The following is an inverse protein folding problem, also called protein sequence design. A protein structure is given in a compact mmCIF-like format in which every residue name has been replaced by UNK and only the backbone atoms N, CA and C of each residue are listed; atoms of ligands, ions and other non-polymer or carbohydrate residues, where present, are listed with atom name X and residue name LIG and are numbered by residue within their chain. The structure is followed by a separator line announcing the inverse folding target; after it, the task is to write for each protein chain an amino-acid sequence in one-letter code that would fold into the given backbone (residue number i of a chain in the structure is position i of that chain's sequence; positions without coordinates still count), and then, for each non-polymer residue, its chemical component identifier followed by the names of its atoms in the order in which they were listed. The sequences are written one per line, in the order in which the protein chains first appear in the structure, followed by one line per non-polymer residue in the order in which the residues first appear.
data_IF_236815516855
#
_entry.id   IF_236815516855
#
_cell.length_a   1.000
_cell.length_b   1.000
_cell.length_c   1.000
_cell.angle_alpha   90.00
_cell.angle_beta   90.00
_cell.angle_gamma   90.00
#
_symmetry.space_group_name_H-M   'P 1'
#
loop_
_entity.id
_entity.type
_entity.pdbx_description
1 polymer ?
#
# COMPACT_ATOMS: atom_id res chain seq x y z
N UNK A 1 4.41 1.54 7.07
CA UNK A 1 4.79 0.18 6.67
C UNK A 1 5.83 -0.87 7.47
N UNK A 2 7.00 -0.38 7.41
CA UNK A 2 8.21 -1.06 7.91
C UNK A 2 7.73 -1.89 9.59
N UNK A 3 6.98 -1.52 10.00
CA UNK A 3 6.41 -2.49 11.74
C UNK A 3 5.17 -3.42 11.06
N UNK A 4 4.83 -3.16 9.79
CA UNK A 4 3.69 -4.11 9.45
C UNK A 4 4.27 -5.25 8.60
N UNK A 5 5.40 -4.78 7.87
CA UNK A 5 6.19 -5.57 6.90
C UNK A 5 7.10 -7.00 8.10
N UNK A 6 7.26 -5.85 9.54
CA UNK A 6 7.83 -7.04 10.23
C UNK A 6 6.74 -8.04 11.29
N UNK A 7 5.71 -7.85 11.04
CA UNK A 7 4.46 -9.03 11.43
C UNK A 7 3.99 -9.77 10.46
N UNK A 8 4.37 -9.41 9.02
CA UNK A 8 3.46 -10.31 8.14
C UNK A 8 4.55 -10.88 7.14
N UNK A 9 3.90 -11.90 6.50
CA UNK A 9 4.67 -13.31 5.96
C UNK A 9 5.32 -12.62 4.41
N UNK A 10 6.36 -13.17 4.28
CA UNK A 10 7.47 -13.00 3.16
C UNK A 10 6.56 -12.82 2.29
N UNK A 11 5.76 -13.47 1.72
CA UNK A 11 4.95 -13.85 0.69
C UNK A 11 4.22 -12.05 0.45
N UNK A 12 3.61 -11.72 1.17
CA UNK A 12 2.15 -10.54 1.50
C UNK A 12 3.18 -9.03 1.56
N UNK A 13 4.70 -9.68 1.92
CA UNK A 13 5.74 -8.24 1.90
C UNK A 13 6.28 -8.16 0.22
N UNK A 14 6.86 -9.43 -0.40
CA UNK A 14 6.61 -9.40 -1.35
C UNK A 14 5.54 -8.38 -2.62
N UNK A 15 4.49 -9.33 -2.00
CA UNK A 15 3.55 -8.62 -3.04
C UNK A 15 3.48 -7.31 -2.64
N UNK A 16 3.22 -6.28 -1.91
CA UNK A 16 3.25 -5.24 -1.10
C UNK A 16 4.42 -4.05 -1.74
N UNK A 17 5.58 -4.90 -1.52
CA UNK A 17 6.38 -3.88 -2.32
C UNK A 17 6.26 -3.69 -4.14
N UNK A 18 5.79 -4.99 -4.54
CA UNK A 18 6.04 -5.51 -6.18
C UNK A 18 4.98 -4.19 -6.40
N UNK A 19 3.80 -4.71 -5.38
CA UNK A 19 2.42 -2.89 -5.74
C UNK A 19 2.78 -1.91 -5.45
N UNK A 20 3.91 -1.36 -4.70
CA UNK A 20 4.37 -0.03 -4.54
C UNK A 20 4.73 0.52 -6.25
N UNK A 21 5.92 -0.62 -7.10
CA UNK A 21 6.20 -0.43 -8.37
C UNK A 21 4.95 0.34 -9.21
N UNK A 22 4.20 -0.42 -8.99
CA UNK A 22 2.98 0.40 -10.09
C UNK A 22 2.86 2.15 -10.00
N UNK A 23 3.30 2.51 -8.97
CA UNK A 23 3.16 4.18 -8.95
C UNK A 23 4.95 5.21 -9.53
N UNK A 24 5.51 3.87 -9.80
CA UNK A 24 6.76 4.09 -10.46
C UNK A 24 7.21 3.94 -12.00
N UNK A 25 5.94 3.87 -12.54
CA UNK A 25 5.21 3.32 -13.95
C UNK A 25 5.47 4.79 -14.89
N UNK A 26 6.10 4.88 -16.45
CA UNK A 26 5.78 5.88 -16.72
C UNK A 26 4.82 6.59 -17.26
N UNK A 27 3.68 6.43 -17.06
CA UNK A 27 2.35 6.72 -17.07
C UNK A 27 1.82 7.04 -15.74
N UNK A 28 1.84 6.54 -14.85
CA UNK A 28 1.67 6.92 -13.38
C UNK A 28 2.19 7.90 -12.27
N UNK A 29 3.64 7.96 -12.46
CA UNK A 29 4.32 9.25 -12.22
C UNK A 29 4.16 10.46 -12.82
N UNK A 30 3.87 10.54 -13.83
CA UNK A 30 3.21 12.57 -14.88
C UNK A 30 1.91 12.52 -14.11
N UNK A 31 0.89 11.68 -13.69
CA UNK A 31 -0.27 11.23 -13.76
C UNK A 31 -0.69 12.33 -12.46
N UNK A 32 0.20 11.45 -11.51
CA UNK A 32 0.30 11.49 -9.94
C UNK A 32 0.59 13.30 -9.73
N UNK A 33 2.24 13.49 -10.24
CA UNK A 33 2.69 15.01 -9.94
C UNK A 33 1.61 15.63 -10.97
N UNK A 34 1.01 15.55 -12.11
CA UNK A 34 -0.17 16.32 -12.40
C UNK A 34 -1.01 16.67 -11.73
N UNK A 35 -1.97 15.88 -11.21
CA UNK A 35 -2.53 16.17 -10.08
C UNK A 35 -2.36 16.66 -8.41
N UNK A 36 -0.89 16.10 -8.38
CA UNK A 36 -0.60 16.91 -6.91
C UNK A 36 -0.25 18.11 -7.07
N UNK A 37 0.11 18.70 -8.34
CA UNK A 37 0.04 20.03 -8.87
C UNK A 37 -1.18 20.87 -8.82
N UNK A 38 -1.92 20.12 -9.48
CA UNK A 38 -3.38 21.13 -9.53
C UNK A 38 -4.25 21.02 -8.08
N UNK A 39 -4.21 20.13 -7.38
CA UNK A 39 -4.50 20.30 -6.17
C UNK A 39 -3.64 21.21 -5.21
N UNK A 40 -2.32 21.27 -5.16
CA UNK A 40 -0.92 22.75 -4.71
C UNK A 40 -1.69 23.60 -5.27
N UNK A 41 -2.24 24.36 -6.45
CA UNK A 41 -1.98 24.80 -6.64
C UNK A 41 -3.72 25.70 -6.64
N UNK A 42 -4.47 24.70 -6.34
CA UNK A 42 -5.86 25.19 -5.61
C UNK A 42 -5.91 25.51 -4.41
N UNK A 43 -4.58 25.16 -3.53
CA UNK A 43 -4.88 24.99 -1.89
C UNK A 43 -3.92 26.22 -1.87
N UNK A 44 -3.01 27.19 -2.55
CA UNK A 44 -1.96 27.67 -2.52
C UNK A 44 -0.43 27.01 -1.65
N UNK A 45 -0.61 25.79 -2.13
CA UNK A 45 0.54 24.57 -1.49
C UNK A 45 1.77 24.63 -2.66
N UNK A 46 2.97 24.85 -3.15
CA UNK A 46 3.71 25.31 -4.65
C UNK A 46 4.12 23.36 -4.50
N UNK A 47 4.15 22.97 -3.50
CA UNK A 47 4.61 21.39 -3.53
C UNK A 47 3.84 20.31 -3.61
N UNK A 48 3.48 19.50 -4.61
CA UNK A 48 2.84 18.65 -5.03
C UNK A 48 3.67 16.96 -4.31
N UNK A 49 4.70 17.52 -3.88
CA UNK A 49 5.23 16.30 -3.44
C UNK A 49 4.69 15.20 -2.27
N UNK A 50 4.13 15.66 -1.61
CA UNK A 50 3.09 14.88 -0.41
C UNK A 50 2.12 14.04 -1.03
N UNK A 51 1.20 14.32 -2.19
CA UNK A 51 0.41 13.57 -3.02
C UNK A 51 0.96 12.57 -3.25
N UNK A 52 2.09 12.81 -4.06
CA UNK A 52 3.53 11.54 -5.06
C UNK A 52 3.70 10.35 -3.70
N UNK A 53 3.82 10.68 -2.51
CA UNK A 53 4.08 10.10 -1.15
C UNK A 53 3.62 9.06 -1.02
N UNK A 54 1.80 9.88 -0.73
CA UNK A 54 0.74 9.13 -0.39
C UNK A 54 0.43 8.27 -1.50
N UNK A 55 0.13 8.74 -2.49
CA UNK A 55 -0.10 7.67 -3.55
C UNK A 55 1.22 6.04 -3.51
N UNK A 56 2.47 6.28 -3.19
CA UNK A 56 3.20 5.42 -3.09
C UNK A 56 3.29 4.50 -1.76
N UNK A 57 2.76 4.88 -0.99
CA UNK A 57 2.38 4.51 0.39
C UNK A 57 0.98 4.08 0.42
N UNK A 58 0.13 3.76 -0.06
CA UNK A 58 -1.46 3.60 -0.18
C UNK A 58 -1.30 1.95 -0.85
N UNK A 59 -0.77 1.53 -1.85
CA UNK A 59 -1.19 0.59 -2.36
C UNK A 59 0.20 -0.56 -1.13
N UNK A 60 0.74 -0.30 -0.24
CA UNK A 60 1.73 -0.74 0.81
C UNK A 60 1.25 -0.99 1.93
N UNK A 61 0.11 0.09 1.99
CA UNK A 61 -0.50 -0.51 3.57
C UNK A 61 -2.04 -1.41 2.93
N UNK A 62 -2.29 -1.11 1.88
CA UNK A 62 -3.41 -1.74 1.45
C UNK A 62 -2.88 -3.58 1.26
N UNK A 63 -2.30 -3.78 1.01
CA UNK A 63 -1.64 -5.06 0.75
C UNK A 63 -1.24 -6.00 2.06
N UNK A 64 -0.30 -4.86 3.07
CA UNK A 64 -0.41 -5.61 4.43
C UNK A 64 -0.89 -5.29 5.18
N UNK A 65 -2.56 -4.71 5.41
CA UNK A 65 -3.42 -5.24 5.42
C UNK A 65 -4.60 -6.06 5.51
N UNK A 66 -4.50 -6.63 4.03
CA UNK A 66 -5.32 -7.22 3.59
C UNK A 66 -4.54 -8.86 3.76
N UNK A 67 -3.20 -8.88 3.70
CA UNK A 67 -2.47 -9.91 4.23
C UNK A 67 -2.72 -10.14 5.43
N UNK A 68 -2.77 -9.19 6.43
CA UNK A 68 -3.15 -9.61 7.80
C UNK A 68 -3.80 -9.89 8.13
N UNK A 69 -5.32 -9.23 7.57
CA UNK A 69 -6.46 -9.84 7.47
C UNK A 69 -7.05 -11.03 6.92
N UNK A 70 -6.31 -12.03 5.65
CA UNK A 70 -6.39 -13.07 5.34
C UNK A 70 -5.87 -14.49 6.35
N UNK A 71 -4.37 -13.92 6.92
CA UNK A 71 -3.94 -15.01 7.85
C UNK A 71 -4.60 -14.95 8.84
N UNK A 72 -5.47 -14.01 9.65
CA UNK A 72 -6.20 -14.23 10.81
C UNK A 72 -7.71 -14.80 10.38
N UNK A 73 -8.01 -14.56 9.34
CA UNK A 73 -8.87 -15.56 8.66
C UNK A 73 -8.89 -17.17 8.89
N UNK A 74 -7.30 -17.39 7.80
CA UNK A 74 -6.56 -18.81 7.92
C UNK A 74 -6.56 -19.20 9.18
N UNK A 75 -6.16 -18.71 9.97
CA UNK A 75 -5.44 -19.04 11.20
C UNK A 75 -7.15 -19.77 11.83
N UNK A 76 -7.81 -19.00 11.87
CA UNK A 76 -9.07 -19.01 12.50
C UNK A 76 -9.83 -20.17 12.34
N UNK A 77 -9.57 -20.69 11.01
CA UNK A 77 -10.14 -21.84 9.94
C UNK A 77 -9.62 -22.53 10.28
N UNK A 78 -8.13 -23.05 10.31
CA UNK A 78 -7.30 -23.87 10.86
C UNK A 78 -7.41 -24.69 12.37
N UNK A 79 -7.84 -23.49 13.45
CA UNK A 79 -8.06 -23.58 14.78
C UNK A 79 -9.71 -24.88 14.32
N UNK A 80 -10.67 -23.96 14.00
CA UNK A 80 -12.05 -24.55 13.98
C UNK A 80 -11.74 -25.94 13.25
N UNK A 81 -11.06 -26.20 12.47
CA UNK A 81 -10.63 -27.72 11.57
C UNK A 81 -9.84 -28.77 12.58
N UNK A 82 -8.74 -27.87 13.30
CA UNK A 82 -8.38 -29.26 14.18
C UNK A 82 -9.27 -29.22 15.59
N UNK A 83 -10.18 -28.59 15.38
CA UNK A 83 -10.77 -28.57 17.40
C UNK A 83 -12.61 -29.51 17.19
N UNK A 84 -12.49 -30.17 15.81
CA UNK A 84 -13.32 -31.06 15.15
C UNK A 84 -12.58 -32.35 15.19
#
# INVERSE_FOLDING_TARGET
AVVLTYFSTETFVNIAWDSAGVTTGPITVPLVLAMGLGFGNAIGVVEGFGIRSMASIGPIIAVLGTGLWVEYQTKKYIEEEVSQ
#
